data_IF_490302425965
#
_entry.id   IF_490302425965
#
_cell.length_a   1.000
_cell.length_b   1.000
_cell.length_c   1.000
_cell.angle_alpha   90.00
_cell.angle_beta   90.00
_cell.angle_gamma   90.00
#
_symmetry.space_group_name_H-M   'P 1'
#
loop_
_entity.id
_entity.type
_entity.pdbx_description
1 polymer ?
#
# COMPACT_ATOMS: atom_id res chain seq x y z
N UNK A 1 3.41 -14.58 15.42
CA UNK A 1 3.88 -14.16 14.16
C UNK A 1 5.48 -14.56 14.21
N UNK A 2 6.08 -15.10 13.63
CA UNK A 2 7.38 -15.66 13.64
C UNK A 2 7.93 -15.39 12.29
N UNK A 3 7.36 -15.10 11.48
CA UNK A 3 8.06 -14.70 10.23
C UNK A 3 8.81 -13.25 10.27
N UNK A 4 10.30 -13.55 9.97
CA UNK A 4 10.84 -12.29 10.29
C UNK A 4 10.14 -10.90 8.98
N UNK A 5 9.47 -11.17 7.92
CA UNK A 5 9.57 -10.60 6.91
C UNK A 5 7.73 -10.29 6.65
N UNK A 6 7.02 -10.15 8.44
CA UNK A 6 5.79 -9.89 8.06
C UNK A 6 5.63 -9.07 9.32
N UNK A 7 4.90 -8.24 8.92
CA UNK A 7 4.27 -7.52 10.32
C UNK A 7 2.74 -7.48 10.36
N UNK A 8 2.21 -6.79 11.71
CA UNK A 8 0.82 -6.70 11.50
C UNK A 8 1.42 -5.02 12.43
N UNK A 9 0.50 -3.84 12.12
CA UNK A 9 0.40 -2.53 12.69
C UNK A 9 -0.80 -2.33 12.71
N UNK A 10 -1.67 -1.38 13.69
CA UNK A 10 -2.87 -0.77 13.60
C UNK A 10 -2.25 0.84 13.70
N UNK A 11 -3.30 1.75 13.21
CA UNK A 11 -3.86 3.00 13.53
C UNK A 11 -4.74 3.35 13.55
N UNK A 12 -5.10 4.61 13.91
CA UNK A 12 -6.49 4.77 13.93
C UNK A 12 -6.94 6.15 13.19
N UNK A 13 -7.83 5.93 12.41
CA UNK A 13 -8.33 7.13 11.44
C UNK A 13 -8.69 8.45 12.32
N UNK A 14 -8.14 9.13 11.87
CA UNK A 14 -8.85 10.43 12.78
C UNK A 14 -9.96 11.33 12.48
N UNK A 15 -10.24 12.39 12.63
CA UNK A 15 -12.20 12.83 12.06
C UNK A 15 -11.93 13.44 10.86
N UNK A 16 -10.19 13.66 10.25
CA UNK A 16 -10.18 14.22 8.76
C UNK A 16 -9.75 12.59 7.87
N UNK A 17 -9.71 11.95 8.54
CA UNK A 17 -9.50 10.64 7.31
C UNK A 17 -7.66 10.15 7.94
N UNK A 18 -7.22 10.66 8.43
CA UNK A 18 -5.91 10.75 8.22
C UNK A 18 -5.49 9.86 9.41
N UNK A 19 -4.37 9.11 8.65
CA UNK A 19 -3.73 7.76 9.89
C UNK A 19 -1.89 8.50 9.63
N UNK A 20 -1.63 7.67 11.09
CA UNK A 20 -0.35 7.71 11.47
C UNK A 20 0.35 6.63 10.69
N UNK A 21 1.30 6.87 9.85
CA UNK A 21 2.14 5.51 9.96
C UNK A 21 2.97 5.09 10.85
N UNK A 22 3.04 3.97 11.50
CA UNK A 22 3.62 3.71 12.39
C UNK A 22 5.14 3.70 12.10
N UNK A 23 6.05 3.80 13.31
CA UNK A 23 7.54 4.60 12.98
C UNK A 23 8.20 3.02 12.59
N UNK A 24 7.57 1.81 13.33
CA UNK A 24 8.30 0.80 12.79
C UNK A 24 8.13 0.56 11.47
N UNK A 25 7.04 0.97 10.85
CA UNK A 25 6.31 0.56 9.55
C UNK A 25 7.39 1.59 8.22
N UNK A 26 7.42 3.16 9.18
CA UNK A 26 8.45 4.00 8.33
C UNK A 26 9.71 3.46 7.93
N UNK A 27 10.18 2.76 9.49
CA UNK A 27 11.46 2.40 9.04
C UNK A 27 11.33 1.37 8.22
N UNK A 28 11.14 -0.08 8.10
CA UNK A 28 11.30 -1.00 7.53
C UNK A 28 10.92 -0.35 6.35
N UNK A 29 10.06 -0.19 5.98
CA UNK A 29 9.90 0.14 4.34
C UNK A 29 10.89 1.67 3.94
N UNK A 30 11.20 1.88 4.86
CA UNK A 30 12.18 3.55 4.24
C UNK A 30 11.61 4.73 4.04
N UNK A 31 10.34 5.09 4.34
CA UNK A 31 9.50 5.90 4.13
C UNK A 31 9.34 6.99 4.98
N UNK A 32 9.99 8.24 4.53
CA UNK A 32 10.62 9.58 4.91
C UNK A 32 9.61 10.82 4.35
N UNK A 33 9.98 11.59 5.13
CA UNK A 33 8.93 12.93 4.98
C UNK A 33 9.31 13.28 3.47
N UNK A 34 8.26 13.97 3.03
CA UNK A 34 8.50 13.95 1.38
C UNK A 34 8.01 12.96 0.62
N UNK A 35 7.98 12.03 0.95
CA UNK A 35 7.82 10.65 -0.05
C UNK A 35 6.47 10.49 -0.47
N UNK A 36 6.35 10.08 -1.91
CA UNK A 36 5.11 10.06 -2.48
C UNK A 36 4.71 8.16 -2.28
N UNK A 37 3.34 8.32 -1.36
CA UNK A 37 2.95 7.09 -1.00
C UNK A 37 1.68 6.71 -2.44
N UNK A 38 1.54 5.70 -3.18
CA UNK A 38 0.52 5.00 -4.04
C UNK A 38 -0.65 4.48 -3.34
N UNK A 39 -1.71 4.63 -3.26
CA UNK A 39 -2.80 3.89 -2.55
C UNK A 39 -3.38 3.18 -3.31
N UNK A 40 -3.49 1.98 -3.37
CA UNK A 40 -4.08 1.06 -4.23
C UNK A 40 -5.48 0.47 -3.55
N UNK A 41 -6.86 0.60 -4.00
CA UNK A 41 -8.17 -0.06 -3.42
C UNK A 41 -8.54 -0.53 -4.52
N UNK A 42 -9.21 -2.21 -3.79
CA UNK A 42 -10.36 -2.89 -4.24
C UNK A 42 -11.21 -2.89 -3.39
N UNK A 43 -12.85 -3.47 -3.87
CA UNK A 43 -13.48 -3.50 -3.15
C UNK A 43 -13.43 -4.85 -1.96
N UNK A 44 -12.92 -6.02 -2.72
CA UNK A 44 -12.92 -7.29 -1.85
C UNK A 44 -11.61 -7.15 -1.41
N UNK A 45 -10.35 -6.55 -1.54
CA UNK A 45 -9.35 -7.23 -1.10
C UNK A 45 -8.99 -5.70 -0.48
N UNK A 46 -9.67 -4.58 -0.03
CA UNK A 46 -8.70 -3.58 0.32
C UNK A 46 -7.94 -2.27 0.06
N UNK A 47 -7.78 -2.05 0.63
CA UNK A 47 -6.66 -0.86 0.49
C UNK A 47 -4.96 -1.34 0.78
N UNK A 48 -4.13 -0.71 -0.06
CA UNK A 48 -2.65 -1.34 0.22
C UNK A 48 -2.11 0.06 -0.34
N UNK A 49 -0.80 0.09 0.40
CA UNK A 49 -0.09 1.28 0.67
C UNK A 49 1.59 0.74 0.39
N UNK A 50 1.85 2.00 -1.25
CA UNK A 50 3.27 1.57 -1.59
C UNK A 50 3.95 3.04 -1.57
N UNK A 51 5.20 2.78 -1.80
CA UNK A 51 6.08 3.90 -2.39
C UNK A 51 5.55 3.79 -3.73
N UNK A 52 5.63 5.04 -3.95
CA UNK A 52 5.66 5.26 -5.20
C UNK A 52 6.64 4.61 -6.61
N UNK A 53 7.81 4.64 -6.13
CA UNK A 53 9.08 3.38 -6.51
C UNK A 53 8.66 2.02 -6.82
N UNK A 54 7.72 1.84 -5.89
CA UNK A 54 7.57 -0.18 -5.89
C UNK A 54 6.01 -0.28 -6.35
N UNK A 55 5.28 1.20 -6.89
CA UNK A 55 4.42 1.26 -7.09
C UNK A 55 4.13 -0.21 -8.55
N UNK A 56 4.93 -0.41 -9.22
CA UNK A 56 4.66 -1.46 -10.81
C UNK A 56 4.50 -2.54 -9.73
N UNK A 57 5.93 -2.96 -8.40
CA UNK A 57 5.42 -4.12 -8.05
C UNK A 57 3.83 -4.66 -7.51
N UNK A 58 3.15 -3.50 -6.70
CA UNK A 58 2.07 -4.04 -6.18
C UNK A 58 1.24 -3.74 -7.32
N UNK A 59 0.80 -3.02 -8.30
CA UNK A 59 0.42 -2.97 -9.23
C UNK A 59 -0.04 -4.48 -10.36
N UNK A 60 0.81 -5.19 -10.39
CA UNK A 60 1.13 -6.34 -10.77
C UNK A 60 0.65 -7.45 -9.45
N UNK A 61 0.87 -6.96 -8.70
CA UNK A 61 0.22 -8.15 -7.50
C UNK A 61 -1.28 -7.97 -7.10
N UNK A 62 -1.66 -6.62 -7.16
CA UNK A 62 -3.32 -6.47 -7.11
C UNK A 62 -3.98 -6.59 -8.01
N UNK A 63 -3.36 -6.16 -9.40
CA UNK A 63 -4.28 -6.11 -10.66
C UNK A 63 -3.87 -6.79 -11.48
N UNK A 64 -3.03 -7.81 -11.26
CA UNK A 64 -1.96 -9.03 -12.54
C UNK A 64 -3.40 -9.38 -13.15
N UNK A 65 -4.59 -9.65 -12.39
CA UNK A 65 -6.02 -10.44 -13.20
C UNK A 65 -6.30 -9.64 -14.10
N UNK A 66 -6.67 -8.14 -13.98
CA UNK A 66 -6.59 -7.57 -15.03
C UNK A 66 -6.11 -6.56 -15.48
N UNK A 67 -5.01 -7.12 -15.66
CA UNK A 67 -4.02 -6.47 -16.75
C UNK A 67 -4.44 -6.38 -18.11
N UNK A 68 -4.62 -7.47 -18.50
CA UNK A 68 -5.58 -7.46 -19.73
C UNK A 68 -6.78 -7.05 -19.69
N UNK A 69 -7.77 -6.79 -19.11
CA UNK A 69 -8.48 -6.28 -18.48
C UNK A 69 -8.90 -4.90 -19.31
N UNK A 70 -8.01 -4.65 -18.49
CA UNK A 70 -7.56 -3.01 -18.59
C UNK A 70 -7.60 -2.38 -19.64
N UNK A 71 -6.94 -2.98 -20.52
CA UNK A 71 -6.42 -2.50 -21.68
C UNK A 71 -8.01 -1.97 -22.40
N UNK A 72 -8.66 -2.61 -21.90
CA UNK A 72 -9.70 -2.04 -22.45
C UNK A 72 -10.71 -1.08 -22.34
N UNK A 73 -10.36 -0.69 -21.05
CA UNK A 73 -10.85 0.64 -20.75
C UNK A 73 -10.92 1.43 -21.44
N UNK A 74 -10.17 1.29 -21.55
CA UNK A 74 -10.22 2.58 -21.59
C UNK A 74 -10.17 3.27 -22.07
#
# INVERSE_FOLDING_TARGET
MNDKNKWIWTTKVSNKGQIVIPKEARDVFNINEGDTLIMFGDKEKGIALAKYDDYLKFAEAIFKAKKGDDDDRD
#
